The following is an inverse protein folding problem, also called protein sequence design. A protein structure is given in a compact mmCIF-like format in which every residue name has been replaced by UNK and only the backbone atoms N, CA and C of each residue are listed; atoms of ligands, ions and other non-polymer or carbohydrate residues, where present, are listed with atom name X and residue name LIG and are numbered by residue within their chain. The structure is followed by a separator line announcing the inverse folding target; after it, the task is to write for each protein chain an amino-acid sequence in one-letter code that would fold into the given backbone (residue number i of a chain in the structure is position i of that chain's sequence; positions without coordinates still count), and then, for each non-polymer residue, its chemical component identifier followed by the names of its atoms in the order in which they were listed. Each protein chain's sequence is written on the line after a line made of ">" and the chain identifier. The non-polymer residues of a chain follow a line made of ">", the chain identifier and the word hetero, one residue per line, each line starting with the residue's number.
data_IF_318458085356
#
_entry.id   IF_318458085356
#
_cell.length_a   1.000
_cell.length_b   1.000
_cell.length_c   1.000
_cell.angle_alpha   90.00
_cell.angle_beta   90.00
_cell.angle_gamma   90.00
#
_symmetry.space_group_name_H-M   'P 1'
#
loop_
_entity.id
_entity.type
_entity.pdbx_description
1 polymer ?
#
# COMPACT_ATOMS: atom_id res chain seq x y z
N UNK A 1 26.17 -62.60 -42.07
CA UNK A 1 26.26 -63.49 -40.69
C UNK A 1 27.36 -62.36 -40.07
N UNK A 2 27.92 -62.18 -39.12
CA UNK A 2 28.78 -62.00 -38.13
C UNK A 2 29.74 -60.71 -37.89
N UNK A 3 29.26 -59.67 -37.28
CA UNK A 3 30.05 -59.35 -35.90
C UNK A 3 30.89 -58.44 -35.82
N UNK A 4 30.79 -57.52 -35.78
CA UNK A 4 30.99 -56.34 -34.35
C UNK A 4 32.08 -56.61 -33.92
N UNK A 5 32.94 -54.90 -33.73
CA UNK A 5 34.02 -54.80 -32.94
C UNK A 5 33.68 -53.48 -33.14
N UNK A 6 32.94 -52.25 -32.22
CA UNK A 6 33.44 -51.11 -31.60
C UNK A 6 33.47 -51.02 -30.79
N UNK A 7 34.59 -49.90 -30.82
CA UNK A 7 35.65 -49.97 -29.66
C UNK A 7 35.01 -48.72 -28.42
N UNK A 8 34.18 -49.14 -27.52
CA UNK A 8 33.87 -48.36 -26.54
C UNK A 8 35.06 -47.49 -25.75
N UNK A 9 34.99 -46.34 -25.57
CA UNK A 9 36.30 -45.53 -25.15
C UNK A 9 35.44 -44.41 -23.91
N UNK A 10 35.32 -45.24 -22.79
CA UNK A 10 34.74 -44.36 -21.61
C UNK A 10 35.54 -43.06 -21.41
N UNK A 11 35.28 -42.01 -21.75
CA UNK A 11 35.55 -40.78 -21.00
C UNK A 11 35.08 -41.15 -19.75
N UNK A 12 35.05 -40.68 -18.83
CA UNK A 12 34.80 -40.45 -17.54
C UNK A 12 34.89 -38.59 -17.25
N UNK A 13 33.94 -38.39 -17.23
CA UNK A 13 33.87 -37.00 -16.80
C UNK A 13 32.97 -36.93 -15.42
N UNK A 14 33.81 -36.95 -14.88
CA UNK A 14 33.71 -36.61 -13.17
C UNK A 14 33.48 -35.09 -13.09
N UNK A 15 31.98 -34.60 -13.58
CA UNK A 15 31.37 -33.76 -13.28
C UNK A 15 31.60 -33.30 -12.06
N UNK A 16 32.67 -32.69 -10.94
CA UNK A 16 31.98 -32.11 -10.01
C UNK A 16 31.16 -31.30 -9.57
N UNK A 17 29.90 -32.21 -9.23
CA UNK A 17 28.68 -31.29 -8.54
C UNK A 17 29.10 -30.21 -7.73
N UNK A 18 29.70 -29.57 -7.56
CA UNK A 18 29.87 -28.94 -6.37
C UNK A 18 29.58 -27.30 -6.25
N UNK A 19 28.78 -27.00 -5.66
CA UNK A 19 28.17 -25.59 -5.59
C UNK A 19 27.24 -25.28 -7.09
N UNK A 20 26.00 -25.74 -6.72
CA UNK A 20 24.73 -24.99 -7.53
C UNK A 20 23.51 -25.17 -6.26
N UNK A 21 23.72 -25.87 -4.85
CA UNK A 21 22.74 -25.86 -4.14
C UNK A 21 22.64 -25.31 -3.04
N UNK A 22 23.65 -24.06 -2.83
CA UNK A 22 23.55 -22.85 -1.63
C UNK A 22 22.73 -21.81 -2.10
N UNK A 23 22.62 -21.44 -3.74
CA UNK A 23 21.92 -20.27 -3.63
C UNK A 23 19.57 -20.60 -3.83
N UNK A 24 19.31 -21.74 -3.53
CA UNK A 24 18.13 -21.93 -3.25
C UNK A 24 17.81 -22.44 -2.23
N UNK A 25 18.80 -22.35 -1.02
CA UNK A 25 18.51 -23.04 0.41
C UNK A 25 18.57 -21.91 1.41
N UNK A 26 18.98 -20.62 0.94
CA UNK A 26 19.20 -19.08 1.61
C UNK A 26 18.02 -18.53 1.68
N UNK A 27 17.53 -18.20 3.35
CA UNK A 27 16.34 -16.81 2.95
C UNK A 27 16.85 -15.53 2.72
N UNK A 28 16.09 -15.09 1.54
CA UNK A 28 16.42 -14.33 0.79
C UNK A 28 15.36 -12.45 1.58
N UNK A 29 15.74 -11.88 2.06
CA UNK A 29 15.19 -10.95 2.83
C UNK A 29 14.95 -9.44 2.24
N UNK A 30 14.12 -9.71 0.76
CA UNK A 30 13.81 -8.56 -0.32
C UNK A 30 12.67 -8.48 -0.20
N UNK A 31 11.68 -9.43 -0.02
CA UNK A 31 10.76 -9.29 0.32
C UNK A 31 9.72 -8.05 0.81
N UNK A 32 8.92 -7.20 0.49
CA UNK A 32 8.03 -6.37 1.10
C UNK A 32 6.95 -7.20 1.82
N UNK A 33 6.44 -7.00 2.66
CA UNK A 33 5.30 -8.17 3.09
C UNK A 33 3.96 -7.38 2.76
N UNK A 34 3.52 -6.28 1.82
CA UNK A 34 2.50 -6.14 1.69
C UNK A 34 2.16 -6.82 0.17
N UNK A 35 3.44 -8.24 -0.29
CA UNK A 35 3.60 -8.97 -1.39
C UNK A 35 3.69 -10.27 -0.80
N UNK A 36 3.21 -10.42 0.65
CA UNK A 36 3.44 -12.03 1.34
C UNK A 36 2.36 -12.25 2.49
N UNK A 37 1.37 -11.55 1.75
CA UNK A 37 -0.03 -11.69 2.35
C UNK A 37 -0.55 -13.16 2.37
N UNK A 38 -1.22 -13.88 3.24
CA UNK A 38 -1.37 -15.12 3.01
C UNK A 38 0.16 -16.06 3.19
N UNK A 39 0.86 -15.52 3.55
CA UNK A 39 2.38 -16.46 3.48
C UNK A 39 3.21 -16.41 4.94
N UNK A 40 3.61 -17.66 4.73
CA UNK A 40 4.67 -18.06 6.20
C UNK A 40 5.85 -17.29 5.66
N UNK A 41 6.71 -16.15 6.82
CA UNK A 41 7.80 -15.74 6.62
C UNK A 41 8.50 -15.61 7.73
N UNK A 42 10.00 -15.55 7.63
CA UNK A 42 10.62 -15.37 8.27
C UNK A 42 11.39 -13.41 8.35
N UNK A 43 12.27 -13.34 9.55
CA UNK A 43 12.48 -12.06 10.23
C UNK A 43 13.91 -12.49 10.67
N UNK A 44 14.78 -11.77 10.40
CA UNK A 44 15.81 -11.56 10.68
C UNK A 44 16.11 -10.93 12.35
N UNK A 45 16.91 -11.73 13.50
CA UNK A 45 17.25 -11.81 14.77
C UNK A 45 18.51 -10.65 14.40
N UNK A 46 19.25 -9.12 14.44
CA UNK A 46 20.12 -8.73 14.08
C UNK A 46 20.80 -8.96 15.06
N UNK A 47 20.80 -9.48 16.41
CA UNK A 47 21.55 -9.67 17.46
C UNK A 47 21.84 -11.52 17.42
N UNK A 48 21.53 -12.27 16.74
CA UNK A 48 21.30 -13.94 16.55
C UNK A 48 21.81 -14.06 14.99
N UNK A 49 22.85 -14.38 14.58
CA UNK A 49 22.98 -14.81 13.04
C UNK A 49 22.33 -16.20 13.37
N UNK A 50 21.69 -16.68 12.33
CA UNK A 50 21.30 -18.06 11.92
C UNK A 50 20.03 -18.30 12.87
N UNK A 51 19.75 -16.91 13.79
CA UNK A 51 18.07 -17.77 14.17
C UNK A 51 17.15 -16.31 13.83
N UNK A 52 15.92 -16.89 13.30
CA UNK A 52 14.91 -16.31 12.92
C UNK A 52 14.02 -15.90 13.57
N UNK A 53 13.26 -15.37 13.68
CA UNK A 53 11.47 -15.31 14.17
C UNK A 53 10.93 -15.74 12.73
N UNK A 54 9.81 -16.23 12.93
CA UNK A 54 8.67 -16.55 12.07
C UNK A 54 7.12 -16.25 11.96
N UNK A 55 6.25 -16.11 11.06
CA UNK A 55 5.59 -16.16 11.07
C UNK A 55 4.19 -15.93 10.29
N UNK A 56 3.09 -15.72 9.88
CA UNK A 56 1.85 -15.60 8.96
C UNK A 56 1.56 -14.68 8.67
N UNK A 57 1.55 -13.90 7.34
CA UNK A 57 1.56 -12.33 7.29
C UNK A 57 0.05 -12.60 6.56
N UNK A 58 -1.53 -11.73 7.33
CA UNK A 58 -2.75 -11.42 6.66
C UNK A 58 -2.96 -10.19 7.00
N UNK A 59 -4.35 -10.07 5.96
CA UNK A 59 -5.00 -8.50 6.44
C UNK A 59 -6.21 -8.73 7.04
N UNK A 60 -5.61 -7.69 8.24
CA UNK A 60 -7.04 -8.01 9.54
C UNK A 60 -8.14 -6.79 8.99
N UNK A 61 -9.12 -6.94 9.01
CA UNK A 61 -10.07 -6.08 8.46
C UNK A 61 -10.16 -4.18 9.41
N UNK A 62 -9.54 -4.79 10.87
CA UNK A 62 -9.92 -3.13 11.55
C UNK A 62 -7.79 -3.18 11.67
N UNK A 63 -7.17 -4.38 11.51
CA UNK A 63 -5.65 -3.43 12.06
C UNK A 63 -4.82 -3.94 10.62
N UNK A 64 -5.92 -3.96 9.63
CA UNK A 64 -4.81 -3.83 8.27
C UNK A 64 -3.77 -5.13 8.20
N UNK A 65 -2.29 -5.05 7.79
CA UNK A 65 -1.43 -5.84 7.65
C UNK A 65 -0.80 -6.48 8.68
N UNK A 66 -1.33 -7.82 9.52
CA UNK A 66 -0.92 -8.07 10.78
C UNK A 66 0.27 -9.01 10.48
N UNK A 67 0.99 -8.84 11.75
CA UNK A 67 1.95 -10.47 11.32
C UNK A 67 2.01 -11.22 12.62
N UNK A 68 0.68 -12.46 12.35
CA UNK A 68 0.91 -13.42 13.21
C UNK A 68 2.30 -14.24 14.07
N UNK A 69 2.78 -13.81 14.86
CA UNK A 69 4.83 -14.29 15.22
C UNK A 69 4.38 -15.73 15.73
N UNK A 70 5.18 -16.99 14.97
CA UNK A 70 4.86 -18.04 15.62
C UNK A 70 5.77 -18.47 16.59
N UNK A 71 7.18 -17.95 16.31
CA UNK A 71 7.85 -19.00 16.74
C UNK A 71 9.24 -18.14 16.47
N UNK A 72 10.70 -19.18 16.72
CA UNK A 72 11.59 -19.33 16.43
C UNK A 72 12.28 -20.31 15.40
N UNK A 73 13.23 -19.86 14.37
CA UNK A 73 14.08 -21.41 14.18
C UNK A 73 15.54 -20.74 14.14
N UNK A 74 16.41 -22.03 14.00
CA UNK A 74 17.73 -22.12 13.11
C UNK A 74 17.73 -22.74 11.83
N UNK A 75 19.05 -22.27 11.26
CA UNK A 75 19.46 -23.39 9.98
C UNK A 75 20.35 -24.01 10.45
N UNK A 76 20.68 -25.43 10.30
CA UNK A 76 21.29 -26.05 10.43
C UNK A 76 21.74 -27.30 9.29
N UNK A 77 22.30 -27.44 8.96
CA UNK A 77 22.81 -28.10 7.66
C UNK A 77 21.69 -28.26 6.66
N UNK A 78 21.36 -27.26 6.62
CA UNK A 78 19.98 -27.04 5.55
C UNK A 78 18.59 -27.24 6.11
N UNK A 79 18.26 -27.66 7.37
CA UNK A 79 17.67 -28.22 8.00
C UNK A 79 16.96 -27.28 8.63
N UNK A 80 15.69 -26.83 9.26
CA UNK A 80 15.14 -25.69 9.52
C UNK A 80 14.44 -26.32 11.04
N UNK A 81 15.31 -25.83 12.38
CA UNK A 81 15.43 -26.17 13.68
C UNK A 81 13.87 -25.57 14.53
N UNK A 82 13.01 -25.94 14.36
CA UNK A 82 11.75 -24.72 15.01
C UNK A 82 11.88 -24.94 16.51
N UNK A 83 11.95 -23.60 17.08
CA UNK A 83 12.01 -23.15 18.68
C UNK A 83 10.39 -22.31 19.21
N UNK A 84 9.22 -23.06 19.42
CA UNK A 84 8.17 -22.38 19.71
C UNK A 84 7.90 -22.18 21.37
N UNK A 85 8.98 -22.68 21.93
CA UNK A 85 9.36 -22.61 23.98
C UNK A 85 8.73 -21.60 24.48
N UNK A 86 9.03 -20.38 23.33
CA UNK A 86 8.64 -18.53 23.98
C UNK A 86 7.28 -18.38 24.01
N UNK A 87 6.41 -19.50 23.18
CA UNK A 87 5.41 -19.59 22.34
C UNK A 87 4.11 -20.19 23.35
N UNK A 88 4.54 -21.62 23.67
CA UNK A 88 3.69 -22.27 24.73
C UNK A 88 2.35 -22.65 23.32
N UNK A 89 2.68 -22.81 22.26
CA UNK A 89 1.34 -22.89 21.72
C UNK A 89 0.45 -21.60 21.09
N UNK A 90 0.64 -20.76 22.03
CA UNK A 90 0.54 -19.43 21.24
C UNK A 90 0.91 -18.55 20.22
N UNK A 91 0.14 -17.85 20.04
CA UNK A 91 1.29 -16.72 19.12
C UNK A 91 0.94 -15.22 19.75
N UNK A 92 1.83 -14.29 19.08
CA UNK A 92 1.61 -12.87 19.10
C UNK A 92 1.25 -12.28 18.05
N UNK A 93 0.33 -11.09 17.92
CA UNK A 93 -0.54 -10.56 16.62
C UNK A 93 0.53 -9.04 16.86
N UNK A 94 0.67 -8.89 15.76
CA UNK A 94 1.65 -7.39 15.60
C UNK A 94 0.65 -7.11 14.40
N UNK A 95 0.49 -5.64 14.78
CA UNK A 95 0.04 -4.60 13.21
C UNK A 95 1.32 -4.25 12.58
N UNK A 96 1.94 -4.47 11.33
CA UNK A 96 2.34 -4.07 10.22
C UNK A 96 2.68 -2.74 10.28
N UNK A 97 3.71 -1.47 10.26
CA UNK A 97 3.53 -0.32 9.76
C UNK A 97 4.28 -0.18 8.30
N UNK A 98 3.66 0.54 7.84
CA UNK A 98 3.95 1.36 6.53
C UNK A 98 5.62 0.95 6.07
N UNK A 99 6.66 1.21 7.23
CA UNK A 99 8.06 1.23 7.07
C UNK A 99 8.59 -0.23 7.33
N UNK A 100 7.43 -1.07 7.59
CA UNK A 100 8.17 -2.63 8.45
C UNK A 100 9.34 -2.97 7.25
N UNK A 101 10.47 -3.88 7.71
CA UNK A 101 11.48 -4.33 7.67
C UNK A 101 10.68 -5.28 5.96
N UNK A 102 11.79 -5.60 5.31
CA UNK A 102 11.50 -6.10 4.35
C UNK A 102 11.64 -7.98 5.11
N UNK A 103 11.20 -8.86 4.53
CA UNK A 103 10.99 -10.25 4.67
C UNK A 103 11.91 -11.45 4.07
N UNK A 104 11.34 -12.56 4.49
CA UNK A 104 12.31 -13.62 3.55
C UNK A 104 10.94 -14.66 3.20
N UNK A 105 10.43 -15.17 2.17
CA UNK A 105 9.38 -16.46 2.24
C UNK A 105 10.01 -17.67 2.58
N UNK A 106 9.20 -18.57 3.38
CA UNK A 106 9.46 -19.84 4.11
C UNK A 106 9.47 -20.37 2.65
N UNK A 107 10.52 -21.12 2.32
CA UNK A 107 10.26 -22.53 1.44
C UNK A 107 8.97 -23.17 1.39
N UNK A 108 8.41 -23.77 0.93
CA UNK A 108 7.40 -24.66 1.16
C UNK A 108 7.95 -26.38 1.22
N UNK A 109 9.11 -26.78 1.10
CA UNK A 109 10.01 -27.87 1.24
C UNK A 109 10.18 -27.59 2.88
N UNK A 110 10.20 -26.48 4.07
CA UNK A 110 10.57 -26.47 5.24
C UNK A 110 9.04 -26.45 6.00
N UNK A 111 8.18 -26.62 5.33
CA UNK A 111 6.87 -26.52 6.22
C UNK A 111 7.01 -27.44 7.19
N UNK A 112 7.47 -28.86 6.78
CA UNK A 112 7.59 -29.93 8.00
C UNK A 112 7.93 -30.20 8.83
N UNK A 113 9.54 -29.47 8.61
CA UNK A 113 10.42 -28.57 9.46
C UNK A 113 9.93 -28.08 10.51
N UNK A 114 9.51 -27.24 10.43
CA UNK A 114 8.43 -25.90 11.37
C UNK A 114 7.08 -26.46 11.58
N UNK A 115 6.38 -27.73 11.48
CA UNK A 115 5.45 -28.07 11.50
C UNK A 115 4.07 -27.34 11.14
N UNK A 116 4.57 -26.33 10.18
CA UNK A 116 3.27 -25.67 9.12
C UNK A 116 2.51 -25.83 8.60
N UNK A 117 1.32 -25.61 8.17
CA UNK A 117 0.21 -25.78 7.85
C UNK A 117 0.87 -24.95 6.26
N UNK A 118 0.11 -25.62 5.40
CA UNK A 118 -0.05 -24.32 3.93
C UNK A 118 -0.32 -23.34 3.98
N UNK A 119 -1.76 -23.50 4.98
CA UNK A 119 -2.60 -21.88 5.15
C UNK A 119 -3.00 -22.41 6.92
N UNK A 120 -2.77 -21.54 8.06
CA UNK A 120 -3.92 -21.64 9.14
C UNK A 120 -5.10 -21.87 8.87
N UNK A 121 -5.87 -22.80 10.04
CA UNK A 121 -6.78 -23.16 9.66
C UNK A 121 -7.74 -22.04 10.05
N UNK A 122 -7.64 -21.02 11.16
CA UNK A 122 -8.34 -20.00 11.45
C UNK A 122 -8.31 -18.73 10.75
N UNK A 123 -7.34 -18.60 9.61
CA UNK A 123 -7.08 -17.74 8.48
C UNK A 123 -8.51 -17.14 8.00
N UNK A 124 -8.97 -18.32 7.69
CA UNK A 124 -10.40 -18.59 6.97
C UNK A 124 -11.99 -17.33 7.64
N UNK A 125 -11.18 -16.91 8.82
CA UNK A 125 -12.00 -16.02 9.48
C UNK A 125 -11.92 -14.66 9.38
N UNK A 126 -11.09 -14.24 8.72
CA UNK A 126 -10.66 -13.25 8.34
C UNK A 126 -10.96 -12.74 6.78
N UNK A 127 -11.11 -13.76 6.09
CA UNK A 127 -11.67 -13.62 4.62
C UNK A 127 -13.08 -14.22 4.37
N UNK A 128 -13.61 -14.34 5.41
CA UNK A 128 -14.76 -14.80 4.94
C UNK A 128 -16.17 -13.60 3.75
N UNK A 129 -16.18 -12.24 4.51
CA UNK A 129 -16.41 -11.57 3.02
C UNK A 129 -15.56 -11.12 2.20
N UNK A 130 -14.85 -11.87 1.74
CA UNK A 130 -13.94 -11.52 0.38
C UNK A 130 -14.88 -11.05 -1.13
N UNK A 131 -16.14 -11.48 -0.95
CA UNK A 131 -16.79 -11.47 -1.96
C UNK A 131 -18.04 -9.86 -1.87
N UNK A 132 -17.10 -8.88 -1.06
CA UNK A 132 -18.29 -7.59 -1.37
C UNK A 132 -17.73 -6.60 -1.45
N UNK A 133 -18.01 -5.69 -1.67
CA UNK A 133 -17.73 -4.20 -2.12
C UNK A 133 -16.65 -3.48 -0.92
N UNK A 134 -17.33 -3.44 0.42
CA UNK A 134 -16.89 -2.93 1.44
C UNK A 134 -15.70 -3.90 1.91
N UNK A 135 -15.64 -5.04 1.53
CA UNK A 135 -14.02 -6.15 1.96
C UNK A 135 -12.98 -5.36 0.79
N UNK A 136 -13.16 -4.99 -0.48
CA UNK A 136 -12.52 -4.89 -1.49
C UNK A 136 -12.16 -2.88 -1.22
N UNK A 137 -13.22 -2.65 -1.33
CA UNK A 137 -12.61 -1.04 -1.05
C UNK A 137 -12.02 -1.25 -0.12
N UNK A 138 -12.04 -1.76 1.39
CA UNK A 138 -10.95 -1.40 2.49
C UNK A 138 -9.40 -1.97 2.14
N UNK A 139 -9.92 -3.06 1.41
CA UNK A 139 -8.00 -3.74 0.81
C UNK A 139 -7.97 -2.59 -0.28
N UNK A 140 -8.25 -1.95 -0.71
CA UNK A 140 -8.38 -1.07 -1.68
C UNK A 140 -7.47 0.27 -1.17
N UNK A 141 -8.24 0.92 0.21
CA UNK A 141 -7.94 2.02 0.98
C UNK A 141 -6.41 1.23 1.73
N UNK A 142 -6.35 -0.08 2.46
CA UNK A 142 -5.13 -0.57 2.84
C UNK A 142 -3.81 0.02 2.13
N UNK A 143 -4.19 -0.41 0.81
CA UNK A 143 -3.17 -0.52 -0.51
C UNK A 143 -2.54 1.44 -0.73
N UNK A 144 -3.70 2.01 -0.48
CA UNK A 144 -3.57 3.51 -0.66
C UNK A 144 -2.75 3.96 0.55
N UNK A 145 -2.94 3.68 2.04
CA UNK A 145 -2.33 4.06 3.10
C UNK A 145 -1.11 4.00 2.99
N UNK A 146 -1.23 2.23 2.27
CA UNK A 146 0.63 2.05 2.14
C UNK A 146 1.61 2.65 0.88
N UNK A 147 1.04 3.37 -0.07
CA UNK A 147 1.55 4.31 -1.19
C UNK A 147 1.72 3.24 -1.99
N UNK A 148 0.66 2.19 -2.43
CA UNK A 148 0.74 1.07 -3.19
C UNK A 148 -0.52 1.29 -4.41
N UNK A 149 -0.80 2.34 -4.93
CA UNK A 149 -1.61 2.88 -5.89
C UNK A 149 -2.11 2.46 -6.52
N UNK A 150 -1.39 1.15 -7.47
CA UNK A 150 -1.49 0.36 -8.22
C UNK A 150 -2.44 -0.76 -8.12
N UNK A 151 -1.82 -1.38 -6.84
CA UNK A 151 -2.58 -2.57 -5.84
C UNK A 151 -3.83 -1.87 -5.46
N UNK A 152 -4.11 -0.63 -5.09
CA UNK A 152 -5.21 0.20 -4.12
C UNK A 152 -6.14 -0.22 -5.61
N UNK A 153 -5.54 0.39 -6.93
CA UNK A 153 -6.69 0.37 -7.90
C UNK A 153 -7.10 -0.61 -7.81
N UNK A 154 -6.38 -1.88 -8.28
CA UNK A 154 -6.88 -3.20 -8.65
C UNK A 154 -8.34 -3.58 -7.87
N UNK A 155 -7.78 -4.14 -6.75
CA UNK A 155 -9.13 -3.83 -5.22
C UNK A 155 -10.22 -3.22 -5.45
N UNK A 156 -10.10 -1.72 -5.85
CA UNK A 156 -10.96 -0.82 -5.74
C UNK A 156 -11.98 -0.33 -7.39
N UNK A 157 -11.27 -1.35 -7.97
CA UNK A 157 -12.26 -1.58 -9.48
C UNK A 157 -12.87 -2.83 -9.09
N UNK A 158 -12.68 -4.02 -8.42
CA UNK A 158 -13.32 -5.03 -8.02
C UNK A 158 -14.36 -4.60 -6.72
N UNK A 159 -14.27 -3.98 -5.92
CA UNK A 159 -15.40 -3.41 -5.17
C UNK A 159 -16.18 -2.30 -5.70
N UNK A 160 -15.48 -1.33 -7.05
CA UNK A 160 -17.02 -0.46 -7.87
C UNK A 160 -17.61 -1.40 -8.40
N UNK A 161 -17.34 -2.63 -9.48
CA UNK A 161 -17.85 -3.45 -10.34
C UNK A 161 -18.68 -4.08 -9.24
N UNK A 162 -18.75 -4.59 -8.09
CA UNK A 162 -19.63 -5.44 -6.95
C UNK A 162 -20.87 -4.11 -6.68
N UNK A 163 -20.31 -2.81 -6.32
CA UNK A 163 -21.06 -1.67 -5.87
C UNK A 163 -21.07 -0.46 -6.18
N UNK A 164 -20.82 0.33 -7.11
CA UNK A 164 -20.40 1.37 -7.98
C UNK A 164 -21.00 2.41 -6.58
N UNK A 165 -21.74 2.47 -5.67
CA UNK A 165 -22.46 3.27 -4.55
C UNK A 165 -21.99 2.83 -3.06
N UNK A 166 -20.89 1.96 -3.05
CA UNK A 166 -20.12 1.53 -1.90
C UNK A 166 -19.73 3.09 -1.43
N UNK A 167 -19.91 3.42 -0.21
CA UNK A 167 -19.44 4.64 0.53
C UNK A 167 -18.15 4.44 0.49
N UNK A 168 -17.00 5.88 0.15
CA UNK A 168 -15.36 5.70 0.10
C UNK A 168 -14.96 5.59 -1.16
N UNK A 169 -15.40 4.24 -2.04
CA UNK A 169 -14.83 3.47 -3.15
C UNK A 169 -14.29 4.70 -3.90
N UNK A 170 -15.21 5.85 -4.29
CA UNK A 170 -14.99 6.98 -5.27
C UNK A 170 -13.82 7.46 -5.11
N UNK A 171 -13.75 7.94 -3.77
CA UNK A 171 -12.44 8.94 -3.05
C UNK A 171 -11.53 7.98 -3.39
N UNK A 172 -11.18 6.62 -3.04
CA UNK A 172 -10.31 5.68 -2.75
C UNK A 172 -9.18 5.38 -4.58
N UNK A 173 -10.64 5.42 -5.53
CA UNK A 173 -9.79 5.32 -6.58
C UNK A 173 -9.43 7.02 -7.59
N UNK A 174 -10.23 7.93 -6.95
CA UNK A 174 -9.94 9.23 -7.69
C UNK A 174 -8.01 9.57 -6.69
N UNK A 175 -7.65 9.11 -5.43
CA UNK A 175 -6.61 9.31 -5.06
C UNK A 175 -5.63 8.00 -5.59
N UNK A 176 -5.83 7.33 -5.50
CA UNK A 176 -4.73 6.43 -6.32
C UNK A 176 -4.68 6.75 -7.70
N UNK A 177 -5.67 6.88 -8.48
CA UNK A 177 -5.66 7.61 -9.96
C UNK A 177 -4.51 8.82 -9.84
N UNK A 178 -5.09 10.05 -8.71
CA UNK A 178 -3.78 10.69 -8.64
C UNK A 178 -2.42 10.73 -8.09
N UNK A 179 -2.47 9.53 -7.18
CA UNK A 179 -0.99 9.43 -7.32
C UNK A 179 -0.30 8.55 -8.69
N UNK A 180 -0.94 7.73 -9.16
CA UNK A 180 0.00 7.17 -10.30
C UNK A 180 0.37 8.46 -11.42
N UNK A 181 -0.87 9.24 -10.97
CA UNK A 181 -0.72 10.61 -12.28
C UNK A 181 -1.57 10.18 -13.75
N UNK A 182 -2.49 9.75 -13.12
CA UNK A 182 -3.76 9.50 -14.13
C UNK A 182 -5.17 10.19 -13.50
N UNK A 183 -4.58 11.34 -13.73
CA UNK A 183 -5.74 12.64 -13.65
C UNK A 183 -7.02 12.83 -14.35
N UNK A 184 -7.11 12.07 -15.41
CA UNK A 184 -8.18 12.11 -16.29
C UNK A 184 -9.22 11.23 -15.41
N UNK A 185 -8.89 10.04 -15.09
CA UNK A 185 -9.86 9.38 -14.31
C UNK A 185 -9.93 9.42 -12.91
N UNK A 186 -9.24 10.45 -12.65
CA UNK A 186 -9.28 10.63 -11.17
C UNK A 186 -10.45 11.90 -11.35
N UNK A 187 -10.17 12.70 -12.36
CA UNK A 187 -11.20 13.73 -12.86
C UNK A 187 -12.65 13.50 -12.84
N UNK A 188 -12.84 12.08 -14.14
CA UNK A 188 -14.18 11.48 -14.52
C UNK A 188 -14.81 11.27 -12.96
N UNK A 189 -14.03 10.41 -12.39
CA UNK A 189 -14.49 9.81 -11.05
C UNK A 189 -15.59 10.61 -10.16
N UNK A 190 -14.33 11.46 -10.03
CA UNK A 190 -14.92 12.68 -8.82
C UNK A 190 -16.06 13.36 -9.22
N UNK A 191 -16.05 13.75 -10.60
CA UNK A 191 -17.62 14.23 -11.37
C UNK A 191 -18.67 13.54 -11.01
N UNK A 192 -18.65 12.09 -11.69
CA UNK A 192 -19.86 11.02 -11.15
C UNK A 192 -20.34 11.36 -10.26
N UNK A 193 -19.41 11.54 -9.12
CA UNK A 193 -19.22 11.21 -7.94
C UNK A 193 -20.27 12.36 -7.06
N UNK A 194 -19.82 13.94 -7.45
CA UNK A 194 -20.45 14.84 -7.27
C UNK A 194 -21.81 14.86 -7.64
N UNK A 195 -22.30 14.27 -8.62
CA UNK A 195 -23.74 14.43 -9.11
C UNK A 195 -24.35 14.13 -8.05
N UNK A 196 -23.73 12.58 -7.06
CA UNK A 196 -24.26 11.92 -5.95
C UNK A 196 -24.65 12.68 -4.68
N UNK A 197 -23.14 13.31 -4.54
CA UNK A 197 -22.94 14.04 -3.29
C UNK A 197 -22.44 15.10 -3.56
N UNK A 198 -22.83 16.08 -3.94
CA UNK A 198 -22.69 17.28 -4.38
C UNK A 198 -22.04 18.64 -2.92
N UNK A 199 -22.20 18.17 -1.77
CA UNK A 199 -21.64 18.58 -0.55
C UNK A 199 -20.69 17.88 -0.52
N UNK A 200 -19.90 17.02 -0.22
CA UNK A 200 -18.54 16.32 -0.51
C UNK A 200 -17.32 17.39 -0.75
N UNK A 201 -16.78 17.80 0.61
CA UNK A 201 -15.52 18.33 0.43
C UNK A 201 -14.23 18.03 -0.05
N UNK A 202 -14.25 16.46 0.45
CA UNK A 202 -13.18 15.81 -0.15
C UNK A 202 -13.11 15.76 -1.84
N UNK A 203 -14.21 15.15 -2.65
CA UNK A 203 -14.36 15.11 -4.08
C UNK A 203 -13.81 16.13 -4.34
N UNK A 204 -14.73 17.91 -4.45
CA UNK A 204 -13.95 19.10 -5.02
C UNK A 204 -12.31 18.84 -4.41
N UNK A 205 -11.87 18.48 -3.83
CA UNK A 205 -9.84 18.40 -3.30
C UNK A 205 -9.68 17.42 -4.34
N UNK A 206 -10.10 16.01 -4.50
CA UNK A 206 -9.22 15.47 -5.24
C UNK A 206 -9.46 15.94 -7.16
N UNK A 207 -10.89 16.24 -7.27
CA UNK A 207 -10.90 17.21 -8.27
C UNK A 207 -9.88 18.04 -8.64
N UNK A 208 -10.22 19.08 -7.68
CA UNK A 208 -9.37 20.24 -8.31
C UNK A 208 -7.69 19.87 -8.32
N UNK A 209 -7.36 18.92 -7.67
CA UNK A 209 -5.90 18.50 -7.98
C UNK A 209 -5.91 17.98 -9.26
N UNK A 210 -6.68 16.64 -9.46
CA UNK A 210 -6.98 16.67 -10.84
C UNK A 210 -6.69 17.28 -11.77
N UNK A 211 -7.80 18.40 -11.85
CA UNK A 211 -7.24 19.42 -13.09
C UNK A 211 -6.39 20.01 -12.89
N UNK A 212 -5.78 21.12 -11.58
CA UNK A 212 -4.87 21.25 -11.66
C UNK A 212 -3.37 20.52 -12.01
N UNK A 213 -3.38 19.91 -11.80
CA UNK A 213 -1.66 18.66 -12.31
C UNK A 213 -2.39 18.14 -13.79
N UNK A 214 -3.11 18.00 -14.51
CA UNK A 214 -3.67 18.98 -16.14
C UNK A 214 -3.80 20.01 -16.41
N UNK A 215 -2.90 21.18 -15.74
CA UNK A 215 -2.72 22.26 -16.20
C UNK A 215 -3.98 22.88 -16.84
N UNK A 216 -5.46 22.12 -16.15
CA UNK A 216 -6.73 22.77 -16.65
C UNK A 216 -7.59 24.13 -15.55
N UNK A 217 -6.45 25.00 -15.07
CA UNK A 217 -6.67 25.93 -14.11
C UNK A 217 -7.90 26.11 -14.00
N UNK A 218 -8.20 26.98 -15.29
CA UNK A 218 -10.10 27.05 -15.21
C UNK A 218 -11.03 26.42 -14.42
N UNK A 219 -11.00 24.59 -14.80
CA UNK A 219 -11.74 23.67 -14.32
C UNK A 219 -11.45 23.68 -12.84
N UNK A 220 -10.02 23.55 -12.48
CA UNK A 220 -9.60 23.81 -11.15
C UNK A 220 -10.17 24.46 -10.11
N UNK A 221 -9.69 25.51 -10.79
CA UNK A 221 -10.20 26.79 -9.93
C UNK A 221 -11.97 26.98 -9.69
N UNK A 222 -12.71 26.83 -10.73
CA UNK A 222 -13.87 25.97 -10.34
C UNK A 222 -14.39 25.16 -9.09
N UNK A 223 -13.47 23.63 -8.85
CA UNK A 223 -13.63 22.85 -8.36
C UNK A 223 -13.58 23.36 -6.81
N UNK A 224 -12.16 23.98 -6.99
CA UNK A 224 -12.08 24.37 -5.54
C UNK A 224 -12.62 25.60 -4.74
N UNK A 225 -13.35 26.49 -5.89
CA UNK A 225 -14.11 27.43 -5.43
C UNK A 225 -15.69 27.18 -5.13
N UNK A 226 -15.89 26.08 -5.69
CA UNK A 226 -17.31 25.12 -5.48
C UNK A 226 -17.36 24.51 -4.11
N UNK A 227 -16.01 23.70 -3.85
CA UNK A 227 -15.85 23.44 -2.36
C UNK A 227 -15.63 24.62 -1.26
N UNK A 228 -15.16 25.56 -1.27
CA UNK A 228 -14.81 26.69 -0.59
C UNK A 228 -16.04 27.20 -0.02
N UNK A 229 -17.08 26.99 -1.14
CA UNK A 229 -18.05 27.83 -0.96
C UNK A 229 -19.07 27.12 -0.09
N UNK A 230 -19.09 25.84 0.19
CA UNK A 230 -19.99 24.72 1.17
C UNK A 230 -19.27 25.09 2.34
N UNK A 231 -18.42 25.46 3.18
CA UNK A 231 -18.09 25.68 4.34
C UNK A 231 -18.61 26.41 4.64
N UNK A 232 -19.81 26.36 6.01
CA UNK A 232 -20.23 27.63 6.92
C UNK A 232 -18.91 27.85 8.08
N UNK A 233 -18.46 27.19 8.49
CA UNK A 233 -17.22 27.58 9.40
C UNK A 233 -16.15 28.83 8.72
N UNK A 234 -15.72 29.81 9.51
CA UNK A 234 -14.73 30.60 9.16
C UNK A 234 -13.41 29.59 9.31
N UNK A 235 -13.03 29.10 9.65
CA UNK A 235 -10.98 28.49 9.99
C UNK A 235 -11.70 27.28 9.79
N UNK A 236 -11.05 26.54 8.82
CA UNK A 236 -10.62 25.08 8.35
C UNK A 236 -9.40 24.72 7.48
N UNK A 237 -8.88 23.51 7.74
CA UNK A 237 -7.58 23.21 7.26
C UNK A 237 -7.74 23.05 5.87
N UNK A 238 -9.01 22.15 5.63
CA UNK A 238 -9.79 22.34 4.09
C UNK A 238 -9.96 23.39 3.28
N UNK A 239 -10.61 23.90 4.27
CA UNK A 239 -10.85 25.46 3.49
C UNK A 239 -9.42 26.53 3.21
N UNK A 240 -8.97 26.27 4.03
CA UNK A 240 -7.36 27.14 3.99
C UNK A 240 -6.67 26.25 2.47
N UNK A 241 -6.68 25.27 2.37
CA UNK A 241 -6.13 24.59 1.38
C UNK A 241 -6.77 24.71 0.54
N UNK A 242 -8.33 24.84 -0.23
CA UNK A 242 -8.90 25.29 -1.55
C UNK A 242 -8.24 26.58 -1.73
N UNK A 243 -8.38 27.72 -0.61
CA UNK A 243 -8.00 28.99 -1.09
C UNK A 243 -6.06 28.98 -1.37
N UNK A 244 -5.23 28.38 -0.69
CA UNK A 244 -3.95 28.05 -0.76
C UNK A 244 -4.00 27.59 -2.39
N UNK A 245 -4.62 26.25 -3.00
CA UNK A 245 -5.08 26.23 -4.42
C UNK A 245 -5.51 26.71 -5.26
N UNK A 246 -6.05 27.40 -5.11
CA UNK A 246 -6.50 28.78 -5.59
C UNK A 246 -5.46 29.89 -6.46
N UNK A 247 -4.98 30.22 -5.00
CA UNK A 247 -4.35 31.19 -5.07
C UNK A 247 -2.52 30.41 -5.88
N UNK A 248 -1.89 29.55 -5.28
CA UNK A 248 -1.26 28.85 -7.10
C UNK A 248 -1.27 28.42 -8.09
N UNK A 249 -2.27 28.47 -8.74
CA UNK A 249 -2.86 28.50 -10.08
C UNK A 249 -2.57 30.07 -9.84
N UNK A 250 -3.50 31.16 -9.71
CA UNK A 250 -3.25 32.45 -10.04
C UNK A 250 -1.93 32.69 -10.22
N UNK A 251 -0.38 32.12 -9.17
CA UNK A 251 0.65 32.53 -9.39
C UNK A 251 1.11 31.82 -10.69
N UNK A 252 0.71 30.80 -10.80
CA UNK A 252 0.89 29.74 -12.10
C UNK A 252 0.97 30.67 -13.47
N UNK A 253 -0.24 31.46 -13.42
CA UNK A 253 -0.74 31.99 -14.42
C UNK A 253 -0.21 32.91 -14.44
N UNK A 254 0.42 33.70 -13.51
CA UNK A 254 1.15 35.08 -13.09
C UNK A 254 0.28 36.66 -12.55
N UNK A 255 -0.59 35.86 -11.98
CA UNK A 255 -1.80 36.57 -12.16
C UNK A 255 -1.26 37.48 -10.20
N UNK A 256 -0.23 38.29 -10.14
CA UNK A 256 0.08 37.95 -9.07
C UNK A 256 -0.70 38.83 -7.92
N UNK A 257 -1.59 39.87 -7.88
CA UNK A 257 -2.64 39.96 -7.59
C UNK A 257 -3.42 39.63 -7.02
N UNK A 258 -3.95 38.87 -7.77
CA UNK A 258 -5.17 37.88 -7.23
C UNK A 258 -4.61 36.56 -6.56
N UNK A 259 -3.37 36.03 -6.98
CA UNK A 259 -2.52 35.40 -5.59
C UNK A 259 -2.50 36.09 -4.73
N UNK A 260 -1.89 36.87 -4.00
CA UNK A 260 -1.60 37.48 -3.05
C UNK A 260 -2.97 37.97 -1.95
N UNK A 261 -4.06 37.64 -2.95
CA UNK A 261 -5.76 37.87 -2.32
C UNK A 261 -5.89 36.66 -1.81
N UNK A 262 -5.88 35.63 -2.54
CA UNK A 262 -6.08 34.39 -2.02
C UNK A 262 -5.23 33.81 -1.15
N UNK A 263 -3.68 34.23 -1.41
CA UNK A 263 -2.82 33.74 -0.35
C UNK A 263 -3.56 34.34 1.33
N UNK A 264 -3.36 36.09 1.30
CA UNK A 264 -4.45 36.15 2.82
C UNK A 264 -5.53 35.44 2.62
N UNK A 265 -6.20 35.09 2.11
CA UNK A 265 -7.91 34.00 2.50
C UNK A 265 -7.26 32.70 2.85
N UNK A 266 -6.02 32.05 2.30
CA UNK A 266 -5.45 31.00 2.77
C UNK A 266 -4.99 31.02 4.06
N UNK A 267 -4.22 32.08 4.79
CA UNK A 267 -3.70 32.49 6.01
C UNK A 267 -4.91 32.43 6.79
N UNK A 268 -5.90 33.33 6.62
CA UNK A 268 -7.01 33.50 7.42
C UNK A 268 -8.13 32.35 7.87
N UNK A 269 -8.18 31.30 7.01
CA UNK A 269 -8.93 29.87 7.02
C UNK A 269 -8.20 28.71 7.54
N UNK A 270 -6.95 29.32 7.59
CA UNK A 270 -6.18 27.93 7.94
C UNK A 270 -6.46 28.08 9.53
N UNK A 271 -6.17 26.66 10.20
CA UNK A 271 -5.70 26.92 11.91
C UNK A 271 -4.53 27.30 11.76
N UNK A 272 -3.77 27.90 13.40
CA UNK A 272 -2.32 28.39 13.24
C UNK A 272 -1.52 26.93 13.34
N UNK A 273 -2.00 26.03 14.24
CA UNK A 273 -1.60 24.62 14.12
C UNK A 273 -1.35 23.79 12.98
N UNK A 274 -1.63 24.01 11.90
CA UNK A 274 -1.73 23.60 10.63
C UNK A 274 -0.61 23.54 9.90
N UNK A 275 0.15 22.74 9.49
CA UNK A 275 1.90 22.95 9.12
C UNK A 275 1.18 23.84 7.53
N UNK A 276 -0.14 23.62 7.01
CA UNK A 276 -0.06 24.73 6.26
C UNK A 276 -0.02 26.11 6.20
N UNK A 277 -0.19 26.61 7.29
CA UNK A 277 -0.11 27.79 7.67
C UNK A 277 1.50 28.15 7.57
N UNK A 278 1.98 27.32 8.28
CA UNK A 278 3.74 27.77 8.87
C UNK A 278 4.10 28.05 6.96
N UNK A 279 3.55 27.32 5.96
CA UNK A 279 3.85 27.23 4.81
C UNK A 279 3.73 28.64 4.24
N UNK A 280 2.35 29.12 4.01
CA UNK A 280 1.71 30.23 4.28
C UNK A 280 2.67 31.35 4.72
N UNK A 281 3.10 32.06 6.08
CA UNK A 281 3.87 32.67 6.75
C UNK A 281 5.07 32.64 6.46
N UNK A 282 6.00 31.23 5.83
CA UNK A 282 7.01 31.30 5.08
C UNK A 282 7.33 31.72 3.63
N UNK A 283 6.20 31.94 3.19
CA UNK A 283 5.79 32.52 1.80
C UNK A 283 5.46 34.57 1.91
N UNK A 284 5.39 34.27 3.17
CA UNK A 284 5.61 35.81 3.18
C UNK A 284 4.21 36.78 3.56
N UNK A 285 3.40 36.23 4.25
CA UNK A 285 1.69 35.96 4.80
C UNK A 285 1.33 36.14 5.55
#
# INVERSE_FOLDING_TARGET
>A
MKYLAIILILAGYTNAFSQSSNAEDSLIFDHRFTKCERRWVALEKKESPNNFLYGFIYIDRDAGFTFDLKGSFKIENGRYINDTSAFKGQSLKYRIEPNWRNVALIPQRHFKDLNLPAQPAWISNYYSFKDSAAYYGRIGWIYNDLNEPDTALHYLKIAHAIDPDQKGISYEMAYAYNVIGDYPDAAEIMELALVKDPGNLMYYKELGYAYMKQKDYERATEAYLKGFNLFTEEVSEIKGEFAFNIASIYHAQGKEHVYKIWMMKAKKFTPPTSSFYHQITDAGF
#
